data_IF_629798210689
#
_entry.id   IF_629798210689
#
_cell.length_a   1.000
_cell.length_b   1.000
_cell.length_c   1.000
_cell.angle_alpha   90.00
_cell.angle_beta   90.00
_cell.angle_gamma   90.00
#
_symmetry.space_group_name_H-M   'P 1'
#
loop_
_entity.id
_entity.type
_entity.pdbx_description
1 polymer ?
#
# COMPACT_ATOMS: atom_id res chain seq x y z
N UNK A 1 72.09 -3.29 14.24
CA UNK A 1 73.03 -2.81 15.36
C UNK A 1 71.43 -2.75 16.03
N UNK A 2 71.59 -3.15 16.85
CA UNK A 2 71.07 -2.98 18.26
C UNK A 2 68.89 -3.04 18.85
N UNK A 3 68.18 -3.65 19.17
CA UNK A 3 67.99 -4.37 20.33
C UNK A 3 67.15 -4.08 20.99
N UNK A 4 66.46 -4.56 21.56
CA UNK A 4 65.40 -5.30 22.12
C UNK A 4 65.17 -4.76 23.32
N UNK A 5 63.85 -4.92 24.18
CA UNK A 5 64.09 -4.82 25.38
C UNK A 5 62.00 -5.03 25.68
N UNK A 6 62.01 -6.13 26.20
CA UNK A 6 60.91 -6.75 26.73
C UNK A 6 60.31 -6.32 28.09
N UNK A 7 59.11 -5.75 28.88
CA UNK A 7 58.89 -6.22 30.17
C UNK A 7 57.15 -6.51 30.50
N UNK A 8 57.53 -7.45 30.32
CA UNK A 8 56.51 -7.58 31.26
C UNK A 8 56.51 -7.55 32.74
N UNK A 9 54.97 -7.36 33.15
CA UNK A 9 54.48 -7.27 34.55
C UNK A 9 53.10 -7.83 34.60
N UNK A 10 52.95 -9.26 35.29
CA UNK A 10 52.05 -9.65 35.97
C UNK A 10 50.68 -8.99 36.83
N UNK A 11 49.72 -9.79 37.17
CA UNK A 11 49.15 -9.86 38.35
C UNK A 11 48.41 -8.56 39.33
N UNK A 12 47.73 -8.98 39.58
CA UNK A 12 46.64 -9.57 41.02
C UNK A 12 45.45 -9.11 40.71
N UNK A 13 44.37 -10.42 41.13
CA UNK A 13 43.31 -10.88 41.23
C UNK A 13 43.10 -10.30 42.49
N UNK A 14 41.98 -9.79 43.02
CA UNK A 14 40.97 -9.80 44.19
C UNK A 14 39.97 -10.11 44.22
N UNK A 15 39.73 -11.40 45.14
CA UNK A 15 38.40 -11.91 45.49
C UNK A 15 37.88 -11.25 46.47
N UNK A 16 36.63 -11.04 46.15
CA UNK A 16 35.93 -10.38 47.66
C UNK A 16 34.31 -10.98 47.30
N UNK A 17 33.57 -11.99 47.70
CA UNK A 17 33.76 -12.98 48.73
C UNK A 17 32.09 -12.14 49.59
N UNK A 18 31.35 -13.08 49.59
CA UNK A 18 30.18 -13.04 50.55
C UNK A 18 29.04 -12.13 50.20
N UNK A 19 27.64 -11.92 50.49
CA UNK A 19 27.03 -13.46 51.06
C UNK A 19 25.12 -13.60 50.54
N UNK A 20 25.07 -14.78 50.83
CA UNK A 20 23.80 -15.43 50.54
C UNK A 20 23.00 -14.87 51.58
N UNK A 21 21.89 -13.89 51.54
CA UNK A 21 20.45 -14.12 52.81
C UNK A 21 19.18 -14.46 51.62
N UNK A 22 18.99 -15.49 51.50
CA UNK A 22 17.82 -16.05 51.51
C UNK A 22 16.80 -16.03 52.22
N UNK A 23 15.62 -14.80 51.90
CA UNK A 23 14.36 -14.87 52.73
C UNK A 23 13.23 -15.28 51.82
N UNK A 24 13.01 -16.73 52.16
CA UNK A 24 11.60 -17.27 51.46
C UNK A 24 10.25 -16.65 52.46
N UNK A 25 9.80 -15.65 51.78
CA UNK A 25 8.33 -15.22 51.80
C UNK A 25 7.04 -16.27 50.71
N UNK A 26 7.09 -17.48 51.37
CA UNK A 26 5.34 -18.09 50.65
C UNK A 26 4.21 -17.56 50.94
N UNK A 27 3.84 -16.41 50.11
CA UNK A 27 2.36 -16.29 49.89
C UNK A 27 1.53 -16.89 49.00
N UNK A 28 0.61 -17.58 48.96
CA UNK A 28 0.08 -18.47 48.17
C UNK A 28 -1.07 -17.38 47.32
N UNK A 29 -0.64 -17.68 46.10
CA UNK A 29 -1.88 -17.11 45.38
C UNK A 29 -2.98 -18.52 44.30
N UNK A 30 -3.61 -18.26 44.63
CA UNK A 30 -5.10 -19.88 44.01
C UNK A 30 -4.97 -19.73 42.95
N UNK A 31 -4.63 -20.72 42.21
CA UNK A 31 -4.71 -21.95 41.04
C UNK A 31 -6.56 -21.24 40.35
N UNK A 32 -7.38 -20.43 39.70
CA UNK A 32 -7.76 -20.41 38.98
C UNK A 32 -8.14 -21.58 37.59
N UNK A 33 -8.74 -23.20 38.63
CA UNK A 33 -8.75 -23.80 37.23
C UNK A 33 -10.06 -23.03 36.39
N UNK A 34 -9.76 -23.22 35.10
CA UNK A 34 -10.67 -22.95 33.76
C UNK A 34 -11.27 -24.17 33.51
N UNK A 35 -12.24 -24.61 34.04
CA UNK A 35 -13.07 -25.97 33.55
C UNK A 35 -14.02 -25.53 32.12
N UNK A 36 -13.29 -26.01 31.65
CA UNK A 36 -14.83 -25.55 30.06
C UNK A 36 -15.61 -26.34 30.17
N UNK A 37 -16.83 -25.52 30.65
CA UNK A 37 -17.99 -26.14 30.97
C UNK A 37 -19.48 -25.38 29.66
N UNK A 38 -19.77 -26.80 28.98
CA UNK A 38 -20.32 -26.67 27.87
C UNK A 38 -21.85 -25.56 28.55
N UNK A 39 -22.03 -24.28 27.43
CA UNK A 39 -23.24 -23.66 28.27
C UNK A 39 -24.68 -24.86 28.35
N UNK A 40 -24.93 -24.12 29.39
CA UNK A 40 -26.40 -24.97 29.79
C UNK A 40 -27.33 -23.41 29.53
N UNK A 41 -28.32 -23.75 28.79
CA UNK A 41 -29.28 -22.36 29.35
C UNK A 41 -29.71 -22.35 30.47
N UNK A 42 -29.77 -21.10 30.84
CA UNK A 42 -30.22 -20.78 32.16
C UNK A 42 -31.56 -20.76 31.75
N UNK A 43 -32.27 -21.72 33.18
CA UNK A 43 -33.68 -21.69 33.45
C UNK A 43 -34.58 -21.56 34.55
N UNK A 44 -35.19 -21.02 35.36
CA UNK A 44 -35.04 -20.45 36.61
C UNK A 44 -35.78 -21.67 37.01
N UNK A 45 -36.23 -22.91 36.73
CA UNK A 45 -36.87 -24.15 37.14
C UNK A 45 -35.40 -25.13 37.71
N UNK A 46 -34.47 -24.45 37.07
CA UNK A 46 -33.46 -25.66 37.43
C UNK A 46 -31.64 -25.17 38.32
N UNK A 47 -32.20 -23.77 38.77
CA UNK A 47 -31.13 -22.92 39.75
C UNK A 47 -31.44 -23.32 41.17
N UNK A 48 -30.33 -24.11 41.60
CA UNK A 48 -30.65 -24.81 43.21
C UNK A 48 -30.21 -23.76 44.41
N UNK A 49 -29.43 -23.05 44.00
CA UNK A 49 -29.05 -21.69 45.25
C UNK A 49 -30.02 -20.37 44.92
N UNK A 50 -29.79 -19.47 46.02
CA UNK A 50 -30.17 -18.10 46.03
C UNK A 50 -29.58 -17.01 44.89
N UNK A 51 -28.45 -17.28 45.53
CA UNK A 51 -27.73 -16.37 44.24
C UNK A 51 -27.68 -16.92 43.02
N UNK A 52 -27.51 -17.90 42.32
CA UNK A 52 -27.94 -18.69 40.87
C UNK A 52 -29.27 -17.98 40.49
N UNK A 53 -30.58 -18.05 41.20
CA UNK A 53 -31.69 -18.03 40.67
C UNK A 53 -31.43 -15.42 40.54
N UNK A 54 -30.97 -15.16 41.17
CA UNK A 54 -30.74 -13.91 41.31
C UNK A 54 -29.78 -13.09 39.88
N UNK A 55 -28.92 -14.40 39.49
CA UNK A 55 -27.94 -14.43 38.25
C UNK A 55 -29.07 -14.29 37.01
N UNK A 56 -30.19 -15.69 36.83
CA UNK A 56 -30.86 -15.44 36.25
C UNK A 56 -32.39 -14.82 36.16
N UNK A 57 -32.42 -13.85 37.00
CA UNK A 57 -33.46 -12.90 36.83
C UNK A 57 -33.08 -11.49 36.50
N UNK A 58 -31.47 -11.36 35.91
CA UNK A 58 -31.21 -9.82 35.91
C UNK A 58 -30.21 -10.57 34.09
N UNK A 59 -30.60 -11.38 33.53
CA UNK A 59 -30.15 -11.64 32.27
C UNK A 59 -31.11 -11.14 31.09
N UNK A 60 -31.35 -10.21 30.54
CA UNK A 60 -32.10 -9.43 29.67
C UNK A 60 -32.54 -10.47 28.38
N UNK A 61 -33.98 -10.86 28.03
CA UNK A 61 -34.07 -11.65 26.81
C UNK A 61 -33.50 -11.37 26.13
N UNK A 62 -32.93 -12.37 25.49
CA UNK A 62 -32.11 -12.44 23.84
C UNK A 62 -33.38 -12.32 22.63
N UNK A 63 -34.16 -12.15 21.94
CA UNK A 63 -34.72 -11.67 20.98
C UNK A 63 -34.51 -13.04 20.08
N UNK A 64 -35.80 -14.33 19.94
CA UNK A 64 -35.68 -15.41 18.90
C UNK A 64 -36.11 -14.51 18.00
N UNK A 65 -35.42 -14.55 16.70
CA UNK A 65 -35.35 -14.39 15.37
C UNK A 65 -35.86 -15.17 14.86
N UNK A 66 -37.03 -15.93 13.94
CA UNK A 66 -37.83 -16.69 13.66
C UNK A 66 -37.63 -16.79 12.20
N UNK A 67 -36.39 -17.55 11.99
CA UNK A 67 -36.77 -18.32 10.21
C UNK A 67 -38.08 -18.55 9.40
N UNK A 68 -38.04 -17.38 8.81
CA UNK A 68 -39.21 -17.38 7.85
C UNK A 68 -38.34 -17.94 6.51
N UNK A 69 -38.67 -18.92 5.91
CA UNK A 69 -38.21 -19.57 5.16
C UNK A 69 -39.13 -19.19 3.31
N UNK A 70 -38.60 -17.48 2.85
CA UNK A 70 -39.52 -17.57 2.02
C UNK A 70 -39.40 -18.76 0.44
N UNK A 71 -40.12 -18.96 0.11
CA UNK A 71 -40.37 -19.88 -1.23
C UNK A 71 -40.70 -18.59 -2.85
N UNK A 72 -39.81 -18.79 -3.02
CA UNK A 72 -39.59 -18.17 -4.45
C UNK A 72 -40.83 -19.47 -5.25
N UNK A 73 -41.72 -17.95 -5.61
CA UNK A 73 -42.86 -18.68 -6.78
C UNK A 73 -42.07 -18.05 -8.18
N UNK A 74 -41.88 -18.84 -8.65
CA UNK A 74 -41.79 -18.79 -10.36
C UNK A 74 -43.21 -18.31 -10.69
N UNK A 75 -43.58 -17.24 -11.12
CA UNK A 75 -44.69 -16.82 -12.05
C UNK A 75 -44.69 -16.97 -13.92
N UNK A 76 -44.75 -18.00 -14.24
CA UNK A 76 -44.74 -17.81 -15.81
C UNK A 76 -46.23 -16.59 -15.95
N UNK A 77 -46.27 -16.22 -16.80
CA UNK A 77 -47.58 -15.88 -17.36
C UNK A 77 -46.69 -15.55 -19.11
N UNK A 78 -48.17 -16.12 -19.30
CA UNK A 78 -48.27 -16.58 -20.72
C UNK A 78 -48.73 -15.51 -21.68
N UNK A 79 -48.27 -15.36 -23.18
CA UNK A 79 -48.70 -14.57 -24.27
C UNK A 79 -50.27 -14.55 -24.37
N UNK A 80 -50.68 -13.43 -24.95
CA UNK A 80 -51.97 -13.54 -25.58
C UNK A 80 -52.14 -12.13 -26.38
N UNK A 81 -51.85 -13.28 -28.18
CA UNK A 81 -51.75 -12.58 -28.97
C UNK A 81 -53.24 -11.53 -28.94
N UNK A 82 -53.32 -10.34 -29.80
CA UNK A 82 -54.29 -9.63 -30.57
C UNK A 82 -53.76 -8.64 -31.38
N UNK A 83 -54.12 -9.08 -32.55
CA UNK A 83 -54.18 -8.42 -34.02
C UNK A 83 -55.37 -7.47 -33.77
N UNK A 84 -54.67 -5.94 -34.04
CA UNK A 84 -55.67 -5.34 -35.14
C UNK A 84 -54.88 -4.28 -35.47
N UNK A 85 -55.30 -3.87 -36.88
CA UNK A 85 -54.89 -3.16 -37.81
C UNK A 85 -56.04 -1.87 -37.89
N UNK A 86 -55.36 -0.65 -37.90
CA UNK A 86 -56.30 0.48 -38.12
C UNK A 86 -55.22 1.65 -39.00
N UNK A 87 -55.64 2.19 -40.01
CA UNK A 87 -54.57 3.56 -40.57
C UNK A 87 -55.63 4.46 -40.58
N UNK A 88 -54.69 5.30 -39.83
CA UNK A 88 -55.19 6.58 -40.43
C UNK A 88 -54.15 7.83 -40.36
N UNK A 89 -54.05 8.77 -41.46
CA UNK A 89 -53.25 9.72 -41.65
C UNK A 89 -53.43 10.78 -40.43
N UNK A 90 -52.23 11.50 -40.04
CA UNK A 90 -52.73 13.18 -39.58
C UNK A 90 -51.42 13.62 -39.65
N UNK A 91 -51.46 14.75 -40.21
CA UNK A 91 -50.39 15.78 -39.98
C UNK A 91 -49.44 15.96 -38.80
N UNK A 92 -48.44 16.90 -39.50
CA UNK A 92 -47.46 17.04 -38.41
C UNK A 92 -47.83 18.73 -37.98
N UNK A 93 -47.83 18.78 -36.64
CA UNK A 93 -47.72 19.89 -35.70
C UNK A 93 -46.02 19.94 -34.98
N UNK A 94 -45.77 21.39 -36.11
CA UNK A 94 -44.47 21.59 -34.98
C UNK A 94 -44.86 22.26 -33.64
N UNK A 95 -44.34 21.77 -32.65
CA UNK A 95 -44.50 22.02 -31.72
C UNK A 95 -42.73 22.32 -30.79
N UNK A 96 -42.57 23.66 -30.52
CA UNK A 96 -41.29 24.51 -30.24
C UNK A 96 -40.51 23.29 -29.40
N UNK A 97 -39.12 23.50 -29.49
CA UNK A 97 -38.28 22.91 -28.90
C UNK A 97 -38.18 23.20 -27.13
N UNK A 98 -38.47 22.67 -26.02
CA UNK A 98 -38.47 23.16 -24.59
C UNK A 98 -37.30 22.16 -24.79
N UNK A 99 -35.86 23.08 -24.42
CA UNK A 99 -34.63 22.55 -23.67
C UNK A 99 -35.03 21.80 -22.81
N UNK A 100 -34.29 20.47 -22.50
CA UNK A 100 -34.91 19.58 -21.57
C UNK A 100 -33.32 19.04 -21.31
N UNK A 101 -32.59 19.79 -20.64
CA UNK A 101 -31.30 19.46 -19.87
C UNK A 101 -30.93 18.00 -18.74
N UNK A 102 -31.68 17.41 -19.46
CA UNK A 102 -31.45 15.90 -18.87
C UNK A 102 -30.27 15.31 -19.28
N UNK A 103 -29.74 14.36 -18.50
CA UNK A 103 -28.79 13.19 -19.17
C UNK A 103 -28.59 12.80 -19.95
N UNK A 104 -27.88 13.34 -21.12
CA UNK A 104 -27.66 12.38 -22.51
C UNK A 104 -27.88 10.90 -22.39
N UNK A 105 -29.00 10.25 -22.85
CA UNK A 105 -28.92 8.83 -22.67
C UNK A 105 -28.37 8.76 -24.21
N UNK A 106 -26.63 7.81 -24.27
CA UNK A 106 -26.15 7.42 -25.04
C UNK A 106 -26.62 5.78 -25.67
N UNK A 107 -27.52 5.82 -26.78
CA UNK A 107 -27.54 4.07 -27.27
C UNK A 107 -26.14 3.39 -28.03
N UNK A 108 -25.89 2.60 -27.21
CA UNK A 108 -24.57 1.84 -27.70
C UNK A 108 -24.62 0.46 -28.43
N UNK A 109 -24.38 0.09 -29.27
CA UNK A 109 -25.00 -1.06 -30.58
C UNK A 109 -24.63 -2.26 -30.16
N UNK A 110 -24.52 -3.18 -29.22
CA UNK A 110 -24.07 -4.56 -29.24
C UNK A 110 -24.66 -5.51 -29.87
N UNK A 111 -23.68 -5.60 -30.87
CA UNK A 111 -23.57 -6.79 -32.00
C UNK A 111 -23.29 -8.49 -31.13
N UNK A 112 -24.75 -9.23 -31.33
CA UNK A 112 -24.18 -10.82 -30.90
C UNK A 112 -24.90 -11.18 -32.48
N UNK A 113 -23.66 -12.35 -32.67
CA UNK A 113 -23.72 -13.70 -33.59
C UNK A 113 -24.51 -14.86 -32.45
N UNK A 114 -25.80 -14.66 -33.92
CA UNK A 114 -26.87 -15.65 -33.79
C UNK A 114 -26.45 -16.74 -34.88
N UNK A 115 -26.54 -18.00 -34.28
CA UNK A 115 -26.98 -18.90 -35.59
C UNK A 115 -27.70 -19.70 -35.92
N UNK A 116 -28.67 -19.23 -36.74
CA UNK A 116 -30.01 -19.71 -37.07
C UNK A 116 -29.48 -20.38 -38.38
N UNK A 117 -30.39 -22.03 -38.78
CA UNK A 117 -30.32 -22.73 -39.40
C UNK A 117 -28.67 -23.06 -40.51
N UNK A 118 -27.71 -23.42 -39.47
CA UNK A 118 -26.37 -23.30 -39.83
C UNK A 118 -25.76 -22.12 -40.15
N UNK A 119 -26.46 -21.21 -40.01
CA UNK A 119 -25.88 -19.57 -41.34
C UNK A 119 -25.88 -18.58 -39.52
N UNK A 120 -24.73 -18.05 -39.83
CA UNK A 120 -24.17 -17.06 -39.21
C UNK A 120 -24.63 -15.76 -39.65
N UNK A 121 -25.78 -15.14 -38.49
CA UNK A 121 -26.30 -14.23 -38.79
C UNK A 121 -25.89 -12.96 -37.64
N UNK A 122 -25.70 -11.78 -37.94
CA UNK A 122 -24.83 -10.66 -37.01
C UNK A 122 -26.27 -10.04 -36.61
N UNK A 123 -26.68 -9.96 -35.34
CA UNK A 123 -28.05 -9.46 -34.77
C UNK A 123 -27.50 -8.18 -34.20
N UNK A 124 -27.94 -6.98 -34.26
CA UNK A 124 -27.29 -5.64 -33.61
C UNK A 124 -28.90 -5.44 -32.58
N UNK A 125 -28.46 -5.36 -31.75
CA UNK A 125 -29.69 -4.76 -30.20
C UNK A 125 -28.93 -3.32 -29.82
N UNK A 126 -29.33 -2.60 -30.15
CA UNK A 126 -29.31 -1.24 -29.04
C UNK A 126 -30.03 -1.42 -27.82
N UNK A 127 -28.76 -0.97 -26.93
CA UNK A 127 -28.59 -0.59 -25.29
C UNK A 127 -28.73 0.69 -24.91
N UNK A 128 -29.91 1.08 -24.41
CA UNK A 128 -29.56 2.52 -23.49
C UNK A 128 -28.88 2.55 -22.34
N UNK A 129 -27.71 3.18 -22.31
CA UNK A 129 -27.19 3.42 -21.38
C UNK A 129 -27.47 4.97 -20.28
N UNK A 130 -28.25 4.94 -19.48
CA UNK A 130 -28.05 5.91 -18.64
C UNK A 130 -27.03 6.13 -18.02
N UNK A 131 -25.88 7.06 -18.10
CA UNK A 131 -25.13 7.62 -17.20
C UNK A 131 -25.33 8.59 -16.13
N UNK A 132 -25.30 7.54 -15.02
CA UNK A 132 -25.80 8.46 -13.80
C UNK A 132 -24.67 9.41 -13.75
N UNK A 133 -25.16 10.40 -13.64
CA UNK A 133 -24.13 11.40 -12.98
C UNK A 133 -22.85 11.01 -12.02
N UNK A 134 -21.85 10.39 -12.72
CA UNK A 134 -20.40 10.36 -11.58
C UNK A 134 -20.46 11.29 -10.98
N UNK A 135 -20.38 10.59 -9.96
CA UNK A 135 -20.30 11.39 -8.53
C UNK A 135 -18.70 11.84 -8.68
N UNK A 136 -18.49 12.86 -8.49
CA UNK A 136 -17.33 13.96 -8.59
C UNK A 136 -15.89 13.04 -8.21
N UNK A 137 -15.36 12.98 -9.23
CA UNK A 137 -13.84 12.29 -8.87
C UNK A 137 -13.61 12.66 -7.38
N UNK A 138 -13.57 11.69 -6.37
CA UNK A 138 -12.72 12.03 -5.08
C UNK A 138 -11.15 12.84 -5.27
N UNK A 139 -10.88 14.08 -5.64
CA UNK A 139 -9.34 14.22 -6.02
C UNK A 139 -8.54 13.93 -4.55
N UNK A 140 -7.54 13.17 -4.97
CA UNK A 140 -6.05 12.85 -4.03
C UNK A 140 -5.79 13.86 -3.15
N UNK A 141 -4.91 14.24 -2.49
CA UNK A 141 -4.37 15.05 -0.90
C UNK A 141 -3.97 15.56 -1.79
N UNK A 142 -2.62 15.30 -2.76
CA UNK A 142 -1.65 16.31 -3.45
C UNK A 142 -2.51 17.15 -4.63
N UNK A 143 -3.79 16.70 -5.37
CA UNK A 143 -4.31 17.56 -6.18
C UNK A 143 -5.09 18.77 -5.57
N UNK A 144 -5.94 18.20 -4.25
CA UNK A 144 -6.98 18.70 -3.71
C UNK A 144 -5.66 20.05 -2.77
N UNK A 145 -4.94 19.87 -2.82
CA UNK A 145 -3.59 20.79 -2.03
C UNK A 145 -3.09 21.56 -3.71
N UNK A 146 -3.35 21.28 -5.19
CA UNK A 146 -2.88 22.19 -6.16
C UNK A 146 -1.14 21.47 -6.39
N UNK A 147 -0.83 20.63 -5.37
CA UNK A 147 0.55 20.22 -5.99
C UNK A 147 1.32 19.76 -7.37
N UNK A 148 -0.24 19.45 -8.11
CA UNK A 148 -0.14 19.06 -9.65
C UNK A 148 0.09 19.95 -10.47
N UNK A 149 0.09 21.09 -10.43
CA UNK A 149 0.26 22.57 -10.73
C UNK A 149 1.03 23.04 -11.08
N UNK A 150 2.12 22.36 -9.92
CA UNK A 150 3.72 22.87 -9.76
C UNK A 150 4.18 22.75 -11.32
N UNK A 151 4.95 23.36 -11.82
CA UNK A 151 5.92 23.09 -13.20
C UNK A 151 6.87 22.48 -13.07
N UNK A 152 6.89 21.42 -14.20
CA UNK A 152 8.19 20.81 -14.35
C UNK A 152 8.67 20.40 -15.34
N UNK A 153 10.16 20.68 -15.42
CA UNK A 153 11.14 19.95 -17.19
C UNK A 153 10.12 18.57 -17.88
N UNK A 154 9.97 17.78 -17.14
CA UNK A 154 9.75 16.28 -17.94
C UNK A 154 8.05 16.52 -17.81
N UNK A 155 7.24 17.28 -17.59
CA UNK A 155 5.58 17.10 -17.62
C UNK A 155 4.84 16.10 -16.81
N UNK A 156 5.83 15.40 -15.38
CA UNK A 156 5.02 14.49 -14.91
C UNK A 156 3.75 14.52 -14.36
N UNK A 157 3.32 13.56 -14.89
CA UNK A 157 1.63 13.39 -14.07
C UNK A 157 2.09 13.32 -12.39
N UNK A 158 2.69 13.01 -11.86
CA UNK A 158 2.80 12.66 -10.22
C UNK A 158 3.11 14.44 -9.86
N UNK A 159 1.88 14.20 -8.85
CA UNK A 159 1.94 15.70 -7.87
C UNK A 159 3.36 15.87 -7.23
N UNK A 160 4.10 14.74 -6.93
CA UNK A 160 5.39 14.81 -6.39
C UNK A 160 6.38 14.08 -6.76
N UNK A 161 7.70 14.41 -7.27
CA UNK A 161 8.67 13.54 -8.25
C UNK A 161 10.05 14.17 -7.46
N UNK A 162 10.48 13.16 -6.56
CA UNK A 162 12.55 13.54 -6.24
C UNK A 162 13.20 12.50 -6.53
N UNK A 163 14.16 13.07 -7.72
CA UNK A 163 15.30 11.87 -7.86
C UNK A 163 16.73 11.68 -7.45
N UNK A 164 17.05 10.89 -6.32
CA UNK A 164 18.90 11.32 -6.04
C UNK A 164 19.47 10.57 -7.15
N UNK A 165 20.70 10.99 -7.11
CA UNK A 165 22.00 9.63 -7.14
C UNK A 165 22.17 9.34 -5.66
N UNK A 166 22.11 7.96 -5.44
CA UNK A 166 22.36 7.29 -4.35
C UNK A 166 23.68 7.26 -4.00
N UNK A 167 24.32 7.47 -4.54
CA UNK A 167 25.76 7.14 -4.09
C UNK A 167 26.43 8.45 -3.60
N UNK A 168 26.04 10.04 -4.12
CA UNK A 168 26.16 10.85 -4.03
C UNK A 168 25.24 11.55 -2.66
N UNK A 169 24.34 10.99 -2.92
CA UNK A 169 22.92 11.86 -2.37
C UNK A 169 22.55 12.99 -3.01
N UNK A 170 23.06 13.59 -4.09
CA UNK A 170 22.88 14.67 -4.95
C UNK A 170 21.21 14.58 -5.24
N UNK A 171 20.57 15.65 -5.25
CA UNK A 171 18.87 16.13 -6.01
C UNK A 171 19.01 16.01 -7.21
N UNK A 172 18.71 15.17 -8.00
CA UNK A 172 18.73 15.11 -9.62
C UNK A 172 17.45 15.65 -10.09
N UNK A 173 16.45 15.73 -9.05
CA UNK A 173 15.09 16.21 -9.94
C UNK A 173 14.15 16.35 -8.62
N UNK A 174 13.89 17.69 -8.31
CA UNK A 174 12.79 17.91 -7.23
C UNK A 174 11.39 18.77 -8.02
N UNK A 175 10.33 18.15 -7.78
CA UNK A 175 9.01 18.78 -7.46
C UNK A 175 8.72 17.99 -6.14
N UNK A 176 8.39 19.15 -5.54
CA UNK A 176 7.49 19.44 -4.28
C UNK A 176 7.78 18.30 -3.60
N UNK A 177 9.26 17.52 -3.57
CA UNK A 177 9.37 16.81 -2.69
C UNK A 177 9.78 17.05 -0.77
N UNK A 178 9.29 17.52 -0.47
CA UNK A 178 9.00 18.38 1.22
C UNK A 178 7.29 18.38 1.40
N UNK A 179 6.30 17.87 0.31
CA UNK A 179 5.04 17.94 0.87
C UNK A 179 4.76 16.45 1.33
N UNK A 180 4.33 16.65 2.58
CA UNK A 180 3.64 15.70 3.12
C UNK A 180 2.20 14.94 2.81
N UNK A 181 2.06 13.23 2.25
CA UNK A 181 1.17 12.92 1.74
C UNK A 181 0.89 11.58 2.30
N UNK A 182 -0.45 11.09 2.23
CA UNK A 182 -0.42 9.60 2.07
C UNK A 182 0.28 8.87 0.94
N UNK A 183 0.66 7.50 1.84
CA UNK A 183 1.49 6.83 0.77
C UNK A 183 1.53 5.59 0.48
N UNK A 184 -0.14 4.87 0.99
CA UNK A 184 -0.70 3.55 0.49
C UNK A 184 0.55 2.80 0.96
N UNK A 185 0.25 1.57 -0.07
CA UNK A 185 1.18 0.39 0.26
C UNK A 185 2.73 0.54 0.36
N UNK A 186 3.15 1.54 -0.06
CA UNK A 186 5.23 2.02 -0.14
C UNK A 186 4.66 1.98 1.40
N UNK A 187 3.97 2.01 2.33
CA UNK A 187 4.39 1.68 3.84
C UNK A 187 4.99 0.24 4.32
N UNK A 188 4.22 -0.94 3.14
CA UNK A 188 5.09 -2.35 3.46
C UNK A 188 6.36 -2.20 3.36
N UNK A 189 7.09 -1.38 2.76
CA UNK A 189 8.73 -1.39 3.34
C UNK A 189 8.98 -1.05 4.26
N UNK A 190 8.17 -0.44 5.24
CA UNK A 190 8.50 -0.42 6.68
C UNK A 190 8.26 -1.25 7.62
N UNK A 191 7.07 -2.16 7.15
CA UNK A 191 6.26 -3.78 7.30
C UNK A 191 7.42 -4.49 7.27
N UNK A 192 8.12 -4.64 6.51
CA UNK A 192 9.26 -5.61 5.53
C UNK A 192 9.82 -5.25 6.77
N UNK A 193 10.57 -4.53 6.83
CA UNK A 193 12.00 -4.13 7.76
C UNK A 193 11.69 -4.54 9.23
N UNK A 194 10.66 -3.89 9.87
CA UNK A 194 10.12 -3.90 11.23
C UNK A 194 9.92 -6.20 11.39
N UNK A 195 9.22 -6.22 10.35
CA UNK A 195 9.07 -7.96 10.28
C UNK A 195 10.09 -8.58 10.73
N UNK A 196 11.52 -8.18 9.40
CA UNK A 196 12.80 -8.67 9.14
C UNK A 196 13.43 -8.72 10.92
N UNK A 197 13.48 -7.43 11.21
CA UNK A 197 14.52 -6.92 12.47
C UNK A 197 13.40 -7.93 13.67
N UNK A 198 12.54 -8.05 13.58
CA UNK A 198 12.03 -9.16 15.02
C UNK A 198 12.80 -10.43 15.00
N UNK A 199 14.00 -10.92 14.07
CA UNK A 199 14.59 -11.72 14.44
C UNK A 199 13.27 -13.14 14.65
N UNK A 200 11.95 -13.26 14.31
CA UNK A 200 11.42 -14.80 14.13
C UNK A 200 11.43 -14.97 13.08
N UNK A 201 11.65 -16.84 13.07
CA UNK A 201 11.94 -17.36 12.26
C UNK A 201 11.11 -17.13 10.69
N UNK A 202 11.52 -17.60 9.82
CA UNK A 202 10.66 -17.05 8.33
C UNK A 202 9.84 -18.17 8.00
N UNK A 203 10.48 -19.50 8.14
CA UNK A 203 9.57 -20.50 8.38
C UNK A 203 8.46 -20.81 9.09
N UNK A 204 8.16 -19.69 10.40
CA UNK A 204 6.97 -20.00 10.95
C UNK A 204 5.87 -19.77 10.20
N UNK A 205 5.01 -20.88 10.48
CA UNK A 205 3.64 -20.84 10.11
C UNK A 205 2.68 -19.76 10.37
N UNK A 206 2.28 -19.09 9.53
CA UNK A 206 0.80 -17.84 9.71
C UNK A 206 -0.56 -18.24 9.23
N UNK A 207 -1.77 -18.07 10.14
CA UNK A 207 -2.76 -18.24 9.90
C UNK A 207 -3.54 -17.12 9.27
N UNK A 208 -4.18 -16.59 8.33
CA UNK A 208 -4.75 -15.48 8.09
C UNK A 208 -6.23 -15.65 8.71
N UNK A 209 -6.74 -14.62 9.44
CA UNK A 209 -7.99 -14.70 10.28
C UNK A 209 -8.66 -13.52 9.99
N UNK A 210 -10.12 -13.57 10.33
CA UNK A 210 -10.85 -12.14 9.94
C UNK A 210 -10.40 -10.76 10.76
N UNK A 211 -9.35 -10.87 11.79
CA UNK A 211 -8.58 -9.39 11.83
C UNK A 211 -7.70 -8.98 10.69
N UNK A 212 -7.28 -10.16 9.93
CA UNK A 212 -6.54 -9.46 8.68
C UNK A 212 -7.47 -8.92 7.56
N UNK A 213 -8.46 -8.65 7.63
CA UNK A 213 -9.48 -8.24 6.80
C UNK A 213 -9.19 -6.94 6.92
N UNK A 214 -9.68 -6.36 5.73
CA UNK A 214 -9.97 -4.84 5.34
C UNK A 214 -11.46 -4.67 5.46
N UNK A 215 -11.82 -3.55 6.50
CA UNK A 215 -13.29 -3.19 6.97
C UNK A 215 -12.88 -2.10 6.70
N UNK A 216 -11.89 -0.82 6.22
CA UNK A 216 -12.04 0.10 6.30
C UNK A 216 -12.15 0.93 4.71
N UNK A 217 -11.68 0.15 3.67
CA UNK A 217 -11.61 0.64 2.72
C UNK A 217 -12.37 -0.63 1.38
N UNK A 218 -12.46 -2.20 2.60
CA UNK A 218 -12.99 -2.74 1.34
C UNK A 218 -12.16 -3.88 0.45
N UNK A 219 -11.19 -3.38 0.47
CA UNK A 219 -10.23 -3.64 -0.35
C UNK A 219 -10.44 -5.54 -0.78
N UNK A 220 -10.19 -6.39 -1.77
CA UNK A 220 -10.48 -7.99 -1.68
C UNK A 220 -9.15 -8.43 -1.35
N UNK A 221 -8.49 -9.62 -1.41
CA UNK A 221 -7.93 -10.45 -0.93
C UNK A 221 -7.83 -11.68 -1.81
N UNK A 222 -6.56 -11.79 -2.18
CA UNK A 222 -6.78 -13.68 -2.99
C UNK A 222 -6.53 -14.48 -1.44
N UNK A 223 -5.60 -14.46 -0.51
CA UNK A 223 -6.13 -15.29 0.94
C UNK A 223 -6.96 -14.99 1.63
N UNK A 224 -7.93 -16.03 1.50
CA UNK A 224 -9.07 -16.29 2.04
C UNK A 224 -8.50 -16.34 3.50
N UNK A 225 -9.59 -16.22 4.94
CA UNK A 225 -9.46 -16.15 6.13
C UNK A 225 -9.17 -18.09 6.32
N UNK A 226 -8.26 -18.54 7.22
CA UNK A 226 -7.86 -19.72 7.04
C UNK A 226 -6.64 -20.55 6.09
N UNK A 227 -6.51 -19.46 5.31
CA UNK A 227 -4.84 -19.67 4.47
C UNK A 227 -3.96 -19.68 5.72
N UNK A 228 -2.81 -20.58 5.31
CA UNK A 228 -1.80 -21.06 5.92
C UNK A 228 -0.24 -20.51 4.84
N UNK A 229 0.13 -20.06 5.20
CA UNK A 229 1.63 -19.96 4.85
C UNK A 229 2.81 -19.45 6.00
N UNK A 230 4.10 -19.55 5.65
CA UNK A 230 5.15 -19.34 6.06
C UNK A 230 5.20 -17.83 6.08
N UNK A 231 5.86 -17.13 7.21
CA UNK A 231 6.40 -15.76 7.15
C UNK A 231 6.94 -15.22 6.11
N UNK A 232 7.81 -16.02 5.63
CA UNK A 232 8.71 -15.97 4.16
C UNK A 232 7.27 -15.37 3.00
N UNK A 233 6.16 -16.60 2.82
CA UNK A 233 5.35 -16.65 1.84
C UNK A 233 4.74 -14.85 2.14
N UNK A 234 4.10 -14.44 3.44
CA UNK A 234 3.49 -13.69 3.48
C UNK A 234 4.37 -12.49 3.05
N UNK A 235 5.94 -12.11 3.54
CA UNK A 235 6.44 -11.39 3.24
C UNK A 235 6.61 -11.20 2.30
N UNK A 236 6.95 -12.20 1.04
CA UNK A 236 7.28 -11.74 -0.25
C UNK A 236 5.86 -11.40 -0.82
N UNK A 237 4.70 -12.02 -0.65
CA UNK A 237 3.49 -11.52 -1.19
C UNK A 237 3.11 -10.08 -1.07
N UNK A 238 3.43 -9.69 0.13
CA UNK A 238 3.06 -8.43 0.47
C UNK A 238 4.11 -7.55 -0.18
N UNK A 239 5.09 -7.83 -0.60
CA UNK A 239 6.20 -6.62 -1.08
C UNK A 239 5.83 -6.88 -2.25
N UNK A 240 5.75 -8.29 -3.23
CA UNK A 240 6.33 -8.02 -4.65
C UNK A 240 4.24 -7.52 -5.33
N UNK A 241 3.48 -8.38 -4.54
CA UNK A 241 1.90 -8.22 -5.08
C UNK A 241 1.45 -7.15 -4.23
N UNK A 242 2.04 -6.43 -3.13
CA UNK A 242 0.97 -5.50 -2.36
C UNK A 242 0.19 -6.22 -1.09
N UNK A 243 -0.22 -7.30 -1.22
CA UNK A 243 -1.25 -8.59 -0.39
C UNK A 243 -1.16 -7.46 0.99
N UNK A 244 -2.48 -7.15 1.41
CA UNK A 244 -2.52 -6.78 2.30
C UNK A 244 -2.90 -7.70 3.51
N UNK A 245 -3.96 -8.60 3.47
CA UNK A 245 -3.69 -9.49 4.26
C UNK A 245 -2.49 -10.37 4.66
N UNK A 246 -1.25 -10.36 4.03
CA UNK A 246 -0.11 -10.86 4.42
C UNK A 246 0.35 -9.60 5.29
N UNK A 247 0.84 -8.56 4.78
CA UNK A 247 0.81 -7.57 5.80
C UNK A 247 0.16 -7.19 7.09
N UNK A 248 -1.45 -7.57 6.93
CA UNK A 248 -1.63 -7.56 8.23
C UNK A 248 -1.50 -8.84 9.57
N UNK A 249 -1.69 -9.65 8.39
CA UNK A 249 -1.22 -10.49 9.68
C UNK A 249 0.49 -10.78 9.86
N UNK A 250 1.06 -10.51 9.68
CA UNK A 250 2.92 -10.25 9.85
C UNK A 250 2.53 -9.10 11.24
N UNK A 251 1.85 -8.10 10.91
CA UNK A 251 1.37 -7.36 12.08
C UNK A 251 1.18 -8.10 13.37
N UNK A 252 0.16 -8.88 13.48
CA UNK A 252 -0.80 -9.29 14.27
C UNK A 252 0.28 -10.53 15.03
N UNK A 253 1.42 -11.35 14.47
CA UNK A 253 1.83 -11.87 15.02
C UNK A 253 3.44 -11.70 15.27
N UNK A 254 3.49 -10.57 15.43
CA UNK A 254 4.42 -9.50 15.79
C UNK A 254 4.56 -9.39 17.30
N UNK A 255 5.01 -9.89 18.45
CA UNK A 255 5.06 -9.50 19.87
C UNK A 255 4.67 -8.21 20.52
N UNK A 256 3.07 -8.43 20.85
CA UNK A 256 2.87 -7.61 21.77
C UNK A 256 1.56 -7.04 20.76
N UNK A 257 2.01 -7.92 19.32
CA UNK A 257 0.76 -7.98 18.16
C UNK A 257 0.99 -6.46 17.45
N UNK A 258 -0.21 -6.48 16.67
CA UNK A 258 0.00 -4.91 16.00
C UNK A 258 -0.29 -3.62 16.78
N UNK A 259 -0.71 -3.28 17.98
CA UNK A 259 -0.49 -2.22 18.71
C UNK A 259 1.42 -2.12 18.72
N UNK A 260 2.12 -3.12 19.46
CA UNK A 260 3.58 -3.04 19.06
C UNK A 260 4.25 -2.85 18.19
N UNK A 261 3.62 -3.38 16.86
CA UNK A 261 4.44 -3.04 15.19
C UNK A 261 4.01 -1.84 15.18
N UNK A 262 2.57 -1.52 15.20
CA UNK A 262 3.04 0.12 14.44
C UNK A 262 3.68 0.82 15.69
N UNK A 263 3.75 0.58 16.74
CA UNK A 263 4.73 1.28 17.80
C UNK A 263 6.45 1.20 16.92
N UNK A 264 6.46 0.06 16.94
CA UNK A 264 7.84 -0.43 16.16
C UNK A 264 8.45 0.34 14.68
N UNK A 265 7.11 0.34 14.22
CA UNK A 265 7.08 1.30 12.42
C UNK A 265 7.49 2.66 12.66
N UNK A 266 6.50 3.19 13.78
CA UNK A 266 7.43 4.27 14.21
C UNK A 266 8.52 5.09 14.95
N UNK A 267 8.89 4.20 15.57
CA UNK A 267 10.25 3.88 16.18
C UNK A 267 11.44 3.88 15.32
N UNK A 268 11.32 2.84 14.65
CA UNK A 268 12.36 3.23 13.11
C UNK A 268 12.39 3.94 12.66
N UNK A 269 11.15 4.47 12.09
CA UNK A 269 11.00 6.15 10.96
C UNK A 269 11.67 6.86 12.06
N UNK A 270 11.64 7.48 13.15
CA UNK A 270 12.45 7.97 14.04
C UNK A 270 13.80 7.81 13.76
N UNK A 271 14.62 6.60 14.44
CA UNK A 271 15.76 6.37 14.01
C UNK A 271 16.27 6.06 12.55
N UNK A 272 15.67 6.66 11.43
CA UNK A 272 16.28 6.60 10.24
C UNK A 272 15.80 8.21 9.63
N UNK A 273 15.44 8.86 11.04
CA UNK A 273 15.64 10.63 10.83
C UNK A 273 14.08 11.13 9.61
N UNK A 274 13.07 10.31 9.57
CA UNK A 274 11.88 10.86 8.96
C UNK A 274 11.15 11.34 9.75
N UNK A 275 11.19 12.48 10.00
CA UNK A 275 10.28 13.46 10.52
C UNK A 275 8.82 13.79 10.35
N UNK A 276 8.74 13.79 8.79
CA UNK A 276 7.59 14.08 8.20
C UNK A 276 6.45 13.02 8.06
N UNK A 277 6.90 11.07 8.69
CA UNK A 277 6.77 10.14 8.53
C UNK A 277 6.26 9.68 9.72
N UNK A 278 4.40 9.20 9.73
CA UNK A 278 3.95 8.78 10.73
C UNK A 278 3.03 7.51 10.03
N UNK A 279 3.29 6.53 10.33
CA UNK A 279 2.09 5.04 10.00
C UNK A 279 1.36 4.81 11.31
N UNK A 280 0.38 4.78 10.61
CA UNK A 280 -1.43 4.31 11.32
C UNK A 280 -2.02 2.83 10.98
N UNK A 281 -1.21 2.44 10.00
CA UNK A 281 -1.25 0.41 10.23
C UNK A 281 -0.50 0.05 9.26
N UNK A 282 -0.35 -1.55 9.14
CA UNK A 282 1.19 -1.84 8.53
C UNK A 282 0.57 -2.02 7.20
N UNK A 283 -0.48 -2.01 6.47
CA UNK A 283 -0.77 -1.94 4.99
C UNK A 283 -0.66 -0.84 4.21
N UNK A 284 -0.66 0.48 5.07
CA UNK A 284 -1.15 1.59 4.17
C UNK A 284 -2.29 1.69 3.28
N UNK A 285 -3.38 0.99 3.84
CA UNK A 285 -4.93 1.61 3.17
C UNK A 285 -5.26 3.04 4.40
N UNK A 286 -4.63 2.93 5.13
CA UNK A 286 -5.23 4.09 6.16
C UNK A 286 -4.53 5.46 5.37
N UNK A 287 -5.21 6.25 5.43
CA UNK A 287 -4.32 7.74 4.87
C UNK A 287 -4.03 8.30 5.52
N UNK A 288 -3.75 8.36 6.83
CA UNK A 288 -3.13 8.73 7.70
C UNK A 288 -1.48 8.30 8.22
N UNK A 289 -1.40 7.00 7.16
CA UNK A 289 0.23 6.63 6.54
C UNK A 289 0.94 8.25 5.60
N UNK A 290 1.73 8.35 6.35
CA UNK A 290 1.96 9.37 5.55
C UNK A 290 3.26 10.19 5.70
N UNK A 291 4.04 10.66 4.78
CA UNK A 291 5.34 10.79 4.43
C UNK A 291 5.60 11.80 3.20
N UNK A 292 6.96 12.55 3.80
CA UNK A 292 7.47 13.42 2.57
C UNK A 292 7.96 12.25 1.58
N UNK A 293 8.71 13.04 0.15
CA UNK A 293 9.22 12.08 -0.53
C UNK A 293 11.20 11.96 0.04
N UNK A 294 11.26 13.14 0.14
CA UNK A 294 12.23 13.12 1.52
C UNK A 294 12.75 11.91 2.55
N UNK A 295 11.57 11.60 3.21
CA UNK A 295 11.73 10.55 3.87
C UNK A 295 11.71 9.47 3.77
N UNK A 296 10.96 9.26 2.71
CA UNK A 296 11.17 7.85 1.21
C UNK A 296 12.14 7.54 0.69
N UNK A 297 13.15 8.31 0.65
CA UNK A 297 14.16 8.11 0.25
C UNK A 297 14.92 7.78 1.34
N UNK A 298 15.22 8.46 2.42
CA UNK A 298 15.77 7.50 3.65
C UNK A 298 15.28 6.24 3.95
N UNK A 299 13.82 5.67 3.67
CA UNK A 299 13.59 4.59 3.67
C UNK A 299 14.00 3.42 2.81
N UNK A 300 14.08 3.79 1.59
CA UNK A 300 14.32 3.12 0.82
C UNK A 300 16.01 2.55 0.86
N UNK A 301 16.51 3.56 1.36
CA UNK A 301 18.16 3.52 1.40
C UNK A 301 18.20 2.36 2.56
N UNK A 302 17.51 2.46 3.56
CA UNK A 302 17.31 1.53 4.78
C UNK A 302 16.83 0.06 4.13
N UNK A 303 15.97 0.44 3.90
CA UNK A 303 14.93 -1.21 3.14
C UNK A 303 16.22 -2.02 1.46
N UNK A 304 16.95 -1.29 1.28
CA UNK A 304 17.97 -1.72 0.38
C UNK A 304 19.09 -2.69 1.32
N UNK A 305 19.55 -2.16 2.03
CA UNK A 305 20.69 -3.05 3.12
C UNK A 305 19.96 -4.63 3.43
N UNK A 306 17.94 -4.63 3.18
CA UNK A 306 18.03 -6.23 3.37
C UNK A 306 17.94 -6.75 1.75
N UNK A 307 18.50 -8.18 1.96
CA UNK A 307 18.74 -9.21 0.81
C UNK A 307 17.44 -9.30 0.25
N UNK A 308 16.57 -10.05 1.53
CA UNK A 308 15.59 -10.53 1.29
C UNK A 308 13.95 -9.18 0.76
N UNK A 309 14.14 -7.89 0.75
CA UNK A 309 13.36 -6.95 0.69
C UNK A 309 13.75 -6.62 -0.97
N UNK A 310 15.00 -6.71 -1.26
CA UNK A 310 15.91 -6.44 -2.59
C UNK A 310 14.89 -7.72 -3.33
N UNK A 311 15.30 -9.06 -3.15
CA UNK A 311 14.74 -10.15 -3.79
C UNK A 311 12.84 -9.96 -4.09
N UNK A 312 12.20 -10.05 -2.83
CA UNK A 312 10.94 -10.27 -3.24
C UNK A 312 10.47 -8.73 -3.40
N UNK A 313 10.81 -7.87 -3.64
CA UNK A 313 10.30 -6.60 -4.26
C UNK A 313 10.39 -6.43 -5.71
N UNK A 314 11.20 -7.56 -6.64
CA UNK A 314 11.70 -7.40 -7.64
C UNK A 314 11.96 -8.62 -8.04
N UNK A 315 11.11 -9.83 -7.94
CA UNK A 315 10.63 -10.63 -8.51
C UNK A 315 9.31 -10.34 -9.26
N UNK A 316 9.30 -11.35 -10.57
CA UNK A 316 8.10 -11.03 -11.24
C UNK A 316 6.37 -11.29 -11.23
N UNK A 317 7.10 -13.02 -10.68
CA UNK A 317 6.02 -13.74 -9.81
C UNK A 317 6.15 -14.76 -8.83
N UNK A 318 5.32 -15.49 -8.41
CA UNK A 318 5.41 -15.92 -6.88
C UNK A 318 4.04 -16.85 -6.96
N UNK A 319 4.40 -18.11 -6.56
CA UNK A 319 3.37 -19.29 -6.21
C UNK A 319 3.55 -19.58 -5.20
N UNK A 320 2.49 -20.10 -3.86
CA UNK A 320 1.95 -19.86 -2.89
C UNK A 320 1.03 -21.23 -2.43
N UNK A 321 1.32 -21.85 -2.02
CA UNK A 321 0.55 -22.86 -1.26
C UNK A 321 -0.46 -22.50 -0.10
N UNK A 322 -1.52 -22.38 -0.12
CA UNK A 322 -2.11 -21.66 1.64
C UNK A 322 -2.42 -22.69 2.06
N UNK A 323 -2.13 -24.01 2.05
CA UNK A 323 -3.09 -25.52 2.78
C UNK A 323 -4.14 -25.51 2.03
N UNK A 324 -4.80 -24.98 1.36
CA UNK A 324 -5.87 -25.36 0.18
C UNK A 324 -6.17 -25.51 -0.83
N UNK A 325 -5.32 -24.53 -1.44
CA UNK A 325 -5.53 -24.56 -2.89
C UNK A 325 -3.30 -23.01 -2.92
N UNK A 326 -3.18 -23.79 -4.18
CA UNK A 326 -2.00 -23.09 -5.15
C UNK A 326 -2.76 -21.14 -5.18
N UNK A 327 -1.97 -20.58 -5.37
CA UNK A 327 -2.49 -18.95 -5.68
C UNK A 327 -1.28 -18.47 -6.18
N UNK A 328 -1.22 -18.01 -7.69
CA UNK A 328 -0.05 -17.12 -8.30
C UNK A 328 -0.09 -16.00 -7.94
N UNK A 329 1.03 -15.43 -7.90
CA UNK A 329 0.98 -13.23 -7.36
C UNK A 329 1.98 -13.53 -8.79
N UNK A 330 1.94 -11.85 -8.75
CA UNK A 330 2.86 -11.40 -10.10
C UNK A 330 2.98 -9.85 -9.15
N UNK A 331 3.99 -9.44 -9.95
CA UNK A 331 4.27 -8.27 -9.48
C UNK A 331 3.07 -7.32 -9.88
N UNK A 332 3.26 -6.08 -8.66
CA UNK A 332 2.68 -4.98 -9.23
C UNK A 332 3.15 -3.71 -10.10
N UNK A 333 4.66 -3.75 -9.97
CA UNK A 333 5.30 -2.89 -11.18
C UNK A 333 5.64 -3.53 -12.53
N UNK A 334 4.90 -3.08 -13.44
CA UNK A 334 5.28 -3.70 -14.84
C UNK A 334 6.81 -3.29 -15.33
N UNK A 335 7.60 -2.52 -14.23
CA UNK A 335 9.04 -2.21 -15.06
C UNK A 335 9.79 -3.43 -15.04
N UNK A 336 9.20 -4.36 -13.71
CA UNK A 336 10.32 -5.54 -13.44
C UNK A 336 10.30 -6.46 -14.74
N UNK A 337 11.46 -7.04 -14.89
CA UNK A 337 11.47 -7.80 -16.11
C UNK A 337 11.60 -7.34 -17.11
N UNK A 338 11.13 -5.51 -17.35
CA UNK A 338 10.93 -5.05 -18.88
C UNK A 338 12.35 -4.93 -19.24
N UNK A 339 12.87 -5.04 -20.18
CA UNK A 339 14.19 -4.51 -20.91
C UNK A 339 15.02 -3.25 -20.99
N UNK A 340 15.89 -2.96 -20.16
CA UNK A 340 16.77 -1.28 -20.25
C UNK A 340 15.99 -1.47 -18.60
N UNK A 341 15.89 -1.59 -17.68
CA UNK A 341 15.59 -1.78 -16.33
C UNK A 341 15.93 -2.55 -15.56
N UNK A 342 16.77 -2.06 -14.74
CA UNK A 342 17.65 -2.69 -13.32
C UNK A 342 17.61 -2.12 -12.06
N UNK A 343 16.15 -2.87 -11.79
CA UNK A 343 15.55 -2.39 -10.40
C UNK A 343 16.31 -3.29 -9.47
N UNK A 344 16.65 -2.77 -8.41
CA UNK A 344 16.99 -3.80 -7.24
C UNK A 344 16.26 -3.49 -5.73
N UNK A 345 15.07 -2.51 -6.13
CA UNK A 345 14.13 -2.80 -4.66
C UNK A 345 12.95 -1.58 -5.79
N UNK A 346 11.86 -1.81 -5.34
CA UNK A 346 10.52 -0.97 -5.27
C UNK A 346 9.32 -1.36 -4.35
N UNK A 347 8.26 -0.56 -4.63
CA UNK A 347 6.78 -0.83 -4.29
C UNK A 347 5.99 0.21 -4.77
N UNK A 348 5.20 -0.42 -5.16
CA UNK A 348 4.11 0.46 -5.96
C UNK A 348 2.45 0.64 -4.25
N UNK A 349 1.86 2.02 -4.75
CA UNK A 349 1.20 2.49 -3.91
C UNK A 349 -0.31 2.91 -4.42
N UNK A 350 -1.23 2.80 -3.96
CA UNK A 350 -2.87 3.83 -4.35
C UNK A 350 -3.62 3.21 -3.18
N UNK A 351 -4.33 4.30 -2.83
CA UNK A 351 -5.66 4.46 -2.15
C UNK A 351 -5.84 6.00 -2.67
N UNK A 352 -7.44 5.93 -2.93
CA UNK A 352 -7.88 7.33 -3.56
C UNK A 352 -6.77 8.44 -3.29
N UNK A 353 -7.14 8.74 -1.41
CA UNK A 353 -6.40 9.82 -1.18
C UNK A 353 -4.86 9.85 -1.32
N UNK A 354 -4.37 8.91 -1.70
CA UNK A 354 -2.69 9.00 -1.98
C UNK A 354 -2.05 8.83 -3.52
N UNK A 355 -3.78 8.58 -4.24
CA UNK A 355 -3.41 8.80 -5.56
C UNK A 355 -2.05 7.38 -5.92
N UNK A 356 -1.81 7.46 -7.71
CA UNK A 356 -0.99 6.49 -7.44
C UNK A 356 0.42 6.52 -7.55
N UNK A 357 1.08 5.55 -6.56
CA UNK A 357 2.53 5.70 -5.76
C UNK A 357 3.85 4.56 -6.26
N UNK A 358 4.92 4.85 -6.55
CA UNK A 358 5.91 4.16 -6.51
C UNK A 358 7.28 4.66 -6.49
N UNK A 359 7.62 4.13 -5.81
CA UNK A 359 9.31 4.18 -4.98
C UNK A 359 10.34 2.82 -5.97
N UNK A 360 11.47 3.85 -6.41
CA UNK A 360 12.43 2.39 -6.48
C UNK A 360 13.43 3.36 -6.61
N UNK A 361 14.55 1.86 -6.26
CA UNK A 361 16.02 2.06 -6.47
C UNK A 361 16.22 1.04 -7.57
N UNK A 362 17.11 2.04 -8.42
CA UNK A 362 17.52 1.35 -9.72
C UNK A 362 18.33 2.13 -10.37
N UNK A 363 18.96 0.80 -11.16
CA UNK A 363 20.42 1.45 -12.17
C UNK A 363 19.98 1.80 -13.19
N UNK A 364 20.45 3.55 -13.60
CA UNK A 364 20.53 4.20 -14.69
C UNK A 364 21.71 4.09 -15.28
N UNK A 365 22.24 3.66 -16.75
CA UNK A 365 23.45 3.52 -16.87
C UNK A 365 24.89 3.91 -15.66
N UNK A 366 24.65 2.52 -15.26
CA UNK A 366 26.15 2.86 -14.25
C UNK A 366 25.38 3.66 -12.94
N UNK A 367 24.63 4.55 -13.18
CA UNK A 367 24.71 4.90 -12.17
C UNK A 367 23.73 5.15 -11.20
N UNK A 368 23.17 4.67 -9.40
CA UNK A 368 22.56 4.37 -9.00
C UNK A 368 21.56 4.96 -8.78
N UNK A 369 20.38 5.32 -8.94
CA UNK A 369 19.24 6.29 -8.27
C UNK A 369 18.13 5.41 -7.59
N UNK A 370 17.53 6.36 -6.57
CA UNK A 370 16.29 6.55 -5.95
C UNK A 370 15.24 7.36 -6.94
N UNK A 371 14.11 6.89 -6.80
CA UNK A 371 12.63 7.57 -7.58
C UNK A 371 11.75 7.60 -6.74
N UNK A 372 11.44 8.66 -6.41
CA UNK A 372 9.81 8.69 -5.65
C UNK A 372 9.01 8.99 -6.43
N UNK A 373 7.98 8.74 -6.67
CA UNK A 373 7.04 9.22 -7.61
C UNK A 373 5.31 9.18 -7.07
N UNK A 374 4.84 10.01 -6.38
CA UNK A 374 3.66 10.08 -5.62
C UNK A 374 2.50 11.14 -6.25
N UNK A 375 1.35 10.63 -5.65
CA UNK A 375 0.11 11.05 -6.42
C UNK A 375 0.47 11.61 -7.88
N UNK A 376 0.32 10.42 -8.55
CA UNK A 376 0.49 10.21 -10.04
C UNK A 376 -1.44 10.03 -10.61
N UNK A 377 -1.64 10.68 -11.77
CA UNK A 377 -3.05 10.58 -12.12
C UNK A 377 -2.62 9.68 -13.46
N UNK A 378 -4.25 8.82 -13.01
CA UNK A 378 -4.15 7.68 -13.94
C UNK A 378 -3.43 6.44 -13.34
N UNK A 379 -3.77 5.29 -14.16
CA UNK A 379 -3.45 3.85 -13.64
C UNK A 379 -2.19 3.66 -14.22
N UNK A 380 -1.78 4.52 -14.72
CA UNK A 380 0.21 3.60 -15.35
C UNK A 380 0.58 4.74 -15.40
N UNK A 381 0.88 6.40 -14.93
CA UNK A 381 0.86 7.28 -15.13
C UNK A 381 2.40 7.15 -14.46
N UNK A 382 2.36 6.80 -13.07
CA UNK A 382 3.61 6.65 -12.18
C UNK A 382 4.51 5.37 -13.12
N UNK A 383 4.65 4.91 -14.09
CA UNK A 383 5.11 3.96 -14.79
C UNK A 383 5.92 4.99 -15.51
N UNK A 384 4.90 5.79 -16.56
CA UNK A 384 5.36 6.22 -17.35
C UNK A 384 6.11 7.33 -17.22
N UNK A 385 5.80 7.78 -15.87
CA UNK A 385 6.87 9.14 -14.90
C UNK A 385 8.28 8.54 -14.63
N UNK A 386 8.51 7.35 -14.06
CA UNK A 386 9.47 6.97 -14.46
C UNK A 386 10.58 6.43 -15.11
N UNK A 387 9.40 6.63 -16.99
CA UNK A 387 10.11 6.04 -17.74
C UNK A 387 11.01 7.15 -18.37
N UNK A 388 10.44 8.42 -18.01
CA UNK A 388 10.53 10.02 -19.14
C UNK A 388 11.24 10.14 -17.97
N UNK A 389 11.80 10.16 -15.96
CA UNK A 389 12.80 10.30 -15.90
C UNK A 389 13.99 9.71 -16.36
N UNK A 390 13.97 8.21 -16.15
CA UNK A 390 14.85 7.73 -17.09
C UNK A 390 15.57 7.72 -18.23
N UNK A 391 14.65 8.34 -19.25
CA UNK A 391 15.37 8.85 -20.65
C UNK A 391 15.95 10.02 -20.42
N UNK A 392 15.59 11.15 -18.97
CA UNK A 392 16.31 12.59 -19.51
C UNK A 392 17.12 12.10 -18.60
N UNK A 393 17.92 10.99 -17.55
CA UNK A 393 19.07 10.78 -16.87
C UNK A 393 19.84 10.56 -18.28
N UNK A 394 19.48 9.71 -19.09
CA UNK A 394 20.26 9.25 -20.32
C UNK A 394 20.55 9.84 -21.03
N UNK A 395 19.56 11.09 -21.40
CA UNK A 395 20.05 12.10 -22.35
C UNK A 395 21.12 13.43 -21.16
N UNK A 396 21.86 12.96 -20.11
CA UNK A 396 22.76 13.89 -19.44
C UNK A 396 21.51 14.30 -18.67
N UNK A 397 20.47 14.39 -18.02
CA UNK A 397 19.48 15.32 -16.93
C UNK A 397 20.41 15.03 -15.67
N UNK A 398 19.89 16.14 -15.16
CA UNK A 398 20.57 15.85 -13.29
C UNK A 398 22.31 15.99 -13.45
N UNK A 399 23.12 16.31 -14.43
CA UNK A 399 24.13 16.47 -14.29
C UNK A 399 24.12 18.20 -13.87
N UNK A 400 24.94 18.57 -12.82
CA UNK A 400 25.02 19.65 -12.50
C UNK A 400 25.39 20.72 -13.50
N UNK A 401 25.10 21.77 -13.94
CA UNK A 401 25.91 22.58 -15.21
C UNK A 401 27.55 22.82 -14.93
N UNK A 402 28.19 21.99 -15.56
CA UNK A 402 29.53 21.83 -15.77
C UNK A 402 30.17 23.68 -15.44
N UNK A 403 30.68 24.13 -14.71
CA UNK A 403 30.38 25.58 -14.40
C UNK A 403 32.10 25.24 -15.79
N UNK A 404 31.46 25.82 -16.69
CA UNK A 404 33.11 25.79 -17.79
C UNK A 404 33.56 27.23 -16.60
N UNK A 405 35.17 26.27 -16.77
CA UNK A 405 36.09 28.09 -15.94
C UNK A 405 35.80 28.99 -17.45
N UNK A 406 34.80 29.76 -17.25
CA UNK A 406 34.87 31.06 -18.20
C UNK A 406 36.12 31.93 -17.86
N UNK A 407 36.81 31.50 -18.76
CA UNK A 407 37.96 32.78 -19.26
C UNK A 407 38.08 34.01 -17.84
N UNK A 408 38.33 34.30 -17.00
CA UNK A 408 38.14 36.10 -16.74
C UNK A 408 39.02 36.74 -17.24
N UNK A 409 38.54 37.78 -18.05
CA UNK A 409 38.98 38.85 -18.77
C UNK A 409 39.38 39.44 -17.67
N UNK A 410 40.74 39.52 -17.00
CA UNK A 410 41.81 40.49 -16.24
C UNK A 410 41.08 41.80 -16.88
N UNK A 411 40.43 42.49 -15.48
CA UNK A 411 40.14 44.17 -15.71
C UNK A 411 41.76 44.94 -15.22
N UNK A 412 42.22 45.16 -16.29
CA UNK A 412 43.26 46.06 -16.07
C UNK A 412 42.70 47.59 -15.68
N UNK A 413 43.17 47.79 -14.51
CA UNK A 413 42.60 49.44 -13.89
C UNK A 413 43.77 49.82 -14.27
N UNK A 414 42.97 50.79 -15.28
CA UNK A 414 44.48 52.26 -15.66
C UNK A 414 43.77 52.69 -14.47
N UNK A 415 45.52 53.03 -13.85
CA UNK A 415 45.31 54.26 -12.97
C UNK A 415 45.82 55.27 -13.92
N UNK A 416 44.69 56.24 -14.16
CA UNK A 416 45.13 57.62 -14.95
C UNK A 416 45.36 58.37 -13.42
N UNK A 417 46.91 58.88 -13.12
CA UNK A 417 47.14 60.21 -12.64
C UNK A 417 46.46 61.30 -12.83
N UNK A 418 46.07 62.20 -11.88
CA UNK A 418 45.94 63.47 -12.25
C UNK A 418 47.28 63.95 -11.21
N UNK A 419 47.61 65.02 -11.93
CA UNK A 419 48.72 65.97 -11.89
C UNK A 419 48.05 67.12 -12.02
N UNK A 420 48.15 67.97 -10.92
CA UNK A 420 48.36 69.32 -10.94
C UNK A 420 47.21 70.37 -10.92
N UNK A 421 46.85 71.42 -9.98
CA UNK A 421 47.12 72.81 -9.40
C UNK A 421 45.98 73.03 -8.18
#
# INVERSE_FOLDING_TARGET
MYAITTLARLCRARLWGAAVVAISLAAGAPAVVYAAGKTSECSPKTAKTAAQKRACANAKPVAKTSKATAKRAVATTASRDTKSATKAGGKARKLAAVDDDGPAAKRVAVKRVVFKNGKRHVVTSYRTVNFAPQAPERLSTGRAFGLHEAPDALALRSSVAYVIDERTGESLFDKNSQAVLPIASISKLMTAMVSLDSGIPMTDAMEVTDEDRDYEKGTGSRLSVGSRLSREDMLHIALMSSENRAAAALSRYYPGGRPAFLAAMNRKAKELGMNDTHFNDPTGLSSQNVSSARDLVKMVKAAYQYPMIRRFSTDTNYDVNTGRRELHYASTNHLIGHPGWEIGLQKTGYINEAGQCLVMQANVDGRPVIMILLDSTGKYSRFADATRVRKWLLEGGGTAPQRTAGNNPTAQVATNGAHAL
#
